data_IF_322380922126
#
_entry.id   IF_322380922126
#
_cell.length_a   1.000
_cell.length_b   1.000
_cell.length_c   1.000
_cell.angle_alpha   90.00
_cell.angle_beta   90.00
_cell.angle_gamma   90.00
#
_symmetry.space_group_name_H-M   'P 1'
#
loop_
_entity.id
_entity.type
_entity.pdbx_description
1 polymer ?
#
# COMPACT_ATOMS: atom_id res chain seq x y z
N UNK A 1 6.11 -25.08 -27.54
CA UNK A 1 5.06 -23.35 -27.00
C UNK A 1 5.14 -23.88 -25.56
N UNK A 2 5.46 -22.85 -25.37
CA UNK A 2 5.48 -22.74 -23.46
C UNK A 2 4.34 -22.14 -23.36
N UNK A 3 3.04 -22.63 -22.98
CA UNK A 3 1.98 -22.22 -21.72
C UNK A 3 2.29 -21.26 -20.56
N UNK A 4 2.22 -19.87 -21.15
CA UNK A 4 2.55 -19.30 -19.41
C UNK A 4 1.05 -19.10 -19.24
N UNK A 5 0.76 -20.36 -17.93
CA UNK A 5 -0.54 -20.35 -17.40
C UNK A 5 -0.94 -19.04 -16.78
N UNK A 6 -1.77 -18.27 -17.02
CA UNK A 6 -1.83 -17.07 -16.86
C UNK A 6 -2.20 -17.56 -15.10
N UNK A 7 -1.56 -16.98 -14.24
CA UNK A 7 -2.01 -17.22 -12.80
C UNK A 7 -3.20 -16.95 -12.34
N UNK A 8 -3.84 -18.12 -11.65
CA UNK A 8 -5.28 -18.27 -11.02
C UNK A 8 -5.55 -16.25 -10.50
N UNK A 9 -6.75 -15.92 -11.04
CA UNK A 9 -6.94 -14.64 -10.60
C UNK A 9 -6.77 -14.44 -9.05
N UNK A 10 -7.51 -15.14 -8.57
CA UNK A 10 -7.33 -15.85 -6.96
C UNK A 10 -5.83 -15.16 -6.39
N UNK A 11 -4.43 -15.64 -6.62
CA UNK A 11 -3.58 -15.62 -6.66
C UNK A 11 -3.14 -14.32 -7.03
N UNK A 12 -3.72 -13.70 -7.68
CA UNK A 12 -2.77 -12.18 -8.15
C UNK A 12 -3.82 -11.44 -6.91
N UNK A 13 -4.79 -11.84 -6.71
CA UNK A 13 -5.80 -10.76 -5.23
C UNK A 13 -4.92 -10.90 -4.18
N UNK A 14 -4.82 -12.22 -4.00
CA UNK A 14 -3.85 -12.49 -2.74
C UNK A 14 -2.35 -11.69 -2.40
N UNK A 15 -1.75 -11.95 -3.52
CA UNK A 15 -0.86 -10.71 -3.46
C UNK A 15 -0.95 -9.69 -3.34
N UNK A 16 -2.35 -8.53 -4.22
CA UNK A 16 -2.38 -7.62 -4.47
C UNK A 16 -3.23 -7.05 -2.59
N UNK A 17 -3.44 -7.82 -2.04
CA UNK A 17 -3.88 -7.58 -0.76
C UNK A 17 -2.34 -7.54 0.59
N UNK A 18 -2.22 -8.43 0.32
CA UNK A 18 -0.61 -8.79 0.81
C UNK A 18 0.25 -7.25 0.99
N UNK A 19 0.38 -6.61 -0.25
CA UNK A 19 0.79 -5.90 -0.66
C UNK A 19 0.19 -4.27 0.04
N UNK A 20 -0.93 -4.66 -0.25
CA UNK A 20 -1.90 -3.60 0.49
C UNK A 20 -1.52 -3.04 2.20
N UNK A 21 -1.64 -4.32 2.39
CA UNK A 21 -1.54 -5.01 3.71
C UNK A 21 -0.49 -4.14 4.52
N UNK A 22 1.13 -4.73 3.84
CA UNK A 22 2.55 -3.87 4.13
C UNK A 22 2.28 -2.31 4.15
N UNK A 23 1.51 -1.69 2.82
CA UNK A 23 1.78 -0.46 2.74
C UNK A 23 0.99 0.18 3.94
N UNK A 24 -0.36 -0.40 4.36
CA UNK A 24 -1.15 0.24 5.53
C UNK A 24 -0.28 -0.40 6.83
N UNK A 25 0.54 -1.24 7.36
CA UNK A 25 1.49 -1.55 8.27
C UNK A 25 2.43 -0.25 8.22
N UNK A 26 3.28 0.05 7.02
CA UNK A 26 4.07 1.20 7.51
C UNK A 26 3.23 2.65 7.46
N UNK A 27 2.31 2.38 6.90
CA UNK A 27 1.41 3.97 7.21
C UNK A 27 1.48 4.48 8.24
N UNK A 28 0.55 3.21 9.47
CA UNK A 28 0.42 3.20 10.70
C UNK A 28 2.09 3.14 11.78
N UNK A 29 2.58 3.06 11.39
CA UNK A 29 4.66 2.91 11.53
C UNK A 29 4.67 4.21 11.56
N UNK A 30 4.42 5.25 10.73
CA UNK A 30 4.75 6.66 10.18
C UNK A 30 3.77 7.53 10.74
N UNK A 31 2.38 7.12 10.86
CA UNK A 31 1.57 8.05 12.16
C UNK A 31 2.22 7.75 13.64
N UNK A 32 2.59 6.72 14.05
CA UNK A 32 3.11 6.48 15.27
C UNK A 32 4.12 7.08 15.34
N UNK A 33 4.92 7.44 14.62
CA UNK A 33 6.24 8.69 14.89
C UNK A 33 5.77 9.44 14.68
N UNK A 34 4.57 10.21 13.78
CA UNK A 34 4.47 11.66 14.10
C UNK A 34 3.72 11.91 14.99
N UNK A 35 3.06 10.96 15.59
CA UNK A 35 2.04 11.06 17.33
C UNK A 35 2.91 11.04 18.34
N UNK A 36 4.08 10.34 19.06
CA UNK A 36 4.16 10.14 19.98
C UNK A 36 5.98 10.50 19.72
N UNK A 37 6.81 11.06 18.84
CA UNK A 37 8.39 11.76 18.90
C UNK A 37 8.15 13.02 18.29
N UNK A 38 8.67 13.61 20.27
CA UNK A 38 9.04 15.01 20.29
C UNK A 38 10.12 15.77 19.63
N UNK A 39 11.27 15.09 18.93
CA UNK A 39 12.24 15.46 18.79
C UNK A 39 12.25 15.24 17.04
N UNK A 40 11.55 15.39 15.96
CA UNK A 40 11.37 15.53 14.76
C UNK A 40 11.42 17.05 14.28
N UNK A 41 12.14 17.06 13.07
CA UNK A 41 12.31 18.41 12.49
C UNK A 41 10.87 18.62 11.84
N UNK A 42 10.46 19.74 11.30
CA UNK A 42 9.66 20.35 10.56
C UNK A 42 9.72 19.31 9.44
N UNK A 43 10.47 19.08 8.42
CA UNK A 43 11.37 18.75 7.66
C UNK A 43 11.00 17.17 7.65
N UNK A 44 11.50 16.37 8.37
CA UNK A 44 11.03 15.11 8.62
C UNK A 44 9.70 14.66 8.43
N UNK A 45 8.41 15.81 9.43
CA UNK A 45 7.35 16.01 9.35
C UNK A 45 6.05 16.06 8.38
N UNK A 46 7.00 16.88 7.24
CA UNK A 46 6.43 16.89 5.78
C UNK A 46 6.69 15.86 5.03
N UNK A 47 8.07 15.29 4.96
CA UNK A 47 8.33 14.30 4.45
C UNK A 47 7.94 12.86 4.38
N UNK A 48 7.32 12.79 5.82
CA UNK A 48 6.54 11.64 6.44
C UNK A 48 5.33 11.41 5.94
N UNK A 49 4.78 12.69 5.79
CA UNK A 49 3.02 13.12 5.85
C UNK A 49 2.88 13.22 4.12
N UNK A 50 4.28 13.44 3.42
CA UNK A 50 4.23 13.60 2.29
C UNK A 50 3.96 11.62 1.65
N UNK A 51 5.07 11.08 2.39
CA UNK A 51 5.10 9.48 2.12
C UNK A 51 4.06 9.03 2.63
N UNK A 52 3.09 8.99 3.83
CA UNK A 52 1.64 8.57 4.33
C UNK A 52 1.03 8.91 3.40
N UNK A 53 0.98 9.43 2.70
CA UNK A 53 -0.32 10.25 1.33
C UNK A 53 0.03 9.56 0.66
N UNK A 54 1.10 9.55 -0.28
CA UNK A 54 1.49 8.96 -1.21
C UNK A 54 1.30 7.16 -1.24
N UNK A 55 1.64 6.90 -0.14
CA UNK A 55 1.24 5.06 0.27
C UNK A 55 -0.74 5.02 0.20
N UNK A 56 -1.21 6.07 0.68
CA UNK A 56 -2.60 5.55 0.90
C UNK A 56 -3.00 5.96 -0.65
N UNK A 57 -2.75 6.82 -1.40
CA UNK A 57 -3.27 6.77 -2.59
C UNK A 57 -2.95 5.24 -3.54
N UNK A 58 -1.57 4.66 -3.36
CA UNK A 58 -1.32 2.94 -3.57
C UNK A 58 -2.06 2.02 -3.61
N UNK A 59 -2.63 2.50 -2.11
CA UNK A 59 -3.54 1.61 -1.78
C UNK A 59 -4.72 1.39 -2.56
N UNK A 60 -5.43 2.67 -2.46
CA UNK A 60 -6.48 2.90 -3.25
C UNK A 60 -6.64 2.28 -4.85
N UNK A 61 -5.09 2.58 -5.66
CA UNK A 61 -5.28 1.98 -6.54
C UNK A 61 -4.83 -0.22 -6.61
N UNK A 62 -4.39 -0.30 -5.55
CA UNK A 62 -4.91 -1.91 -5.46
C UNK A 62 -6.13 -1.86 -5.50
N UNK A 63 -6.66 -0.92 -4.44
CA UNK A 63 -8.64 -1.91 -4.13
C UNK A 63 -9.25 -1.10 -5.60
N UNK A 64 -8.96 -0.85 -6.16
CA UNK A 64 -9.05 -0.67 -7.70
C UNK A 64 -9.06 -1.55 -8.72
N UNK A 65 -7.61 -2.07 -8.75
CA UNK A 65 -7.40 -3.08 -9.21
C UNK A 65 -7.60 -4.66 -8.71
N UNK A 66 -7.62 -4.84 -7.75
CA UNK A 66 -8.64 -5.93 -7.02
C UNK A 66 -10.71 -5.67 -7.34
N UNK A 67 -10.68 -4.92 -7.42
CA UNK A 67 -12.29 -4.48 -7.85
C UNK A 67 -12.46 -5.15 -9.19
N UNK A 68 -11.55 -4.71 -10.34
CA UNK A 68 -11.34 -4.82 -11.69
C UNK A 68 -10.98 -6.39 -11.60
N UNK A 69 -10.16 -7.10 -10.88
CA UNK A 69 -10.31 -8.36 -11.38
C UNK A 69 -10.81 -8.85 -10.53
N UNK A 70 -11.96 -8.88 -9.62
CA UNK A 70 -13.28 -9.19 -9.43
C UNK A 70 -14.50 -9.24 -10.23
N UNK A 71 -14.38 -8.27 -11.12
CA UNK A 71 -15.34 -7.83 -12.01
C UNK A 71 -15.57 -8.57 -13.41
N UNK A 72 -14.32 -8.70 -13.87
CA UNK A 72 -14.02 -9.47 -14.79
C UNK A 72 -13.38 -10.57 -14.82
#
# INVERSE_FOLDING_TARGET
>A
MGFFAAKPKEDVIDKLKKEKDWYLDKIIRIDSVMSNDTNISDKQLYLMDKQSTAMSEVCKIIDKRIKDLKTN
#
